data_IF_204656545274
#
_entry.id   IF_204656545274
#
_cell.length_a   1.000
_cell.length_b   1.000
_cell.length_c   1.000
_cell.angle_alpha   90.00
_cell.angle_beta   90.00
_cell.angle_gamma   90.00
#
_symmetry.space_group_name_H-M   'P 1'
#
loop_
_entity.id
_entity.type
_entity.pdbx_description
1 polymer ?
#
# COMPACT_ATOMS: atom_id res chain seq x y z
N UNK A 1 11.83 -1.73 -12.87
CA UNK A 1 11.12 -0.21 -13.29
C UNK A 1 9.69 -0.78 -13.20
N UNK A 2 9.19 0.34 -13.14
CA UNK A 2 7.57 0.78 -11.98
C UNK A 2 6.86 1.24 -13.50
N UNK A 3 7.12 0.41 -14.65
CA UNK A 3 5.97 1.25 -16.03
C UNK A 3 4.66 0.32 -16.14
N UNK A 4 3.73 1.35 -15.94
CA UNK A 4 2.01 1.17 -16.39
C UNK A 4 1.18 1.88 -17.10
N UNK A 5 1.99 3.16 -17.22
CA UNK A 5 1.36 3.98 -17.99
C UNK A 5 1.93 4.49 -19.30
N UNK A 6 1.38 4.44 -20.39
CA UNK A 6 1.69 5.31 -21.69
C UNK A 6 2.13 6.18 -21.65
N UNK A 7 1.59 7.47 -20.30
CA UNK A 7 2.50 8.58 -20.33
C UNK A 7 3.81 9.12 -19.48
N UNK A 8 4.15 7.49 -19.38
CA UNK A 8 5.73 7.48 -18.40
C UNK A 8 5.12 7.30 -17.08
N UNK A 9 4.04 7.78 -16.29
CA UNK A 9 3.84 7.39 -15.20
C UNK A 9 3.67 5.93 -14.28
N UNK A 10 4.15 6.09 -12.82
CA UNK A 10 4.30 4.10 -12.62
C UNK A 10 2.87 4.60 -11.79
N UNK A 11 2.45 3.77 -11.77
CA UNK A 11 1.06 3.42 -10.76
C UNK A 11 1.25 2.53 -9.60
N UNK A 12 1.20 2.78 -8.12
CA UNK A 12 1.44 2.25 -7.13
C UNK A 12 0.13 2.09 -6.57
N UNK A 13 0.07 0.83 -6.11
CA UNK A 13 -0.95 0.62 -5.42
C UNK A 13 -1.56 0.54 -4.21
N UNK A 14 -1.19 0.98 -3.04
CA UNK A 14 -1.40 0.96 -1.65
C UNK A 14 -2.18 -0.67 -1.25
N UNK A 15 -2.22 -1.44 -0.94
CA UNK A 15 -3.06 -3.00 -1.12
C UNK A 15 -2.25 -3.32 0.29
N UNK A 16 -2.43 -3.81 1.41
CA UNK A 16 -1.71 -4.02 2.52
C UNK A 16 -2.07 -6.03 2.54
N UNK A 17 -0.76 -6.73 2.45
CA UNK A 17 -0.49 -7.91 2.42
C UNK A 17 0.70 -8.54 3.85
N UNK A 18 0.93 -10.21 4.05
CA UNK A 18 2.17 -10.52 4.82
C UNK A 18 3.19 -10.18 4.32
N UNK A 19 3.82 -8.92 5.31
CA UNK A 19 4.89 -8.14 4.99
C UNK A 19 5.42 -7.20 3.81
N UNK A 20 3.88 -7.03 3.27
CA UNK A 20 3.89 -6.07 2.17
C UNK A 20 2.95 -5.08 2.32
N UNK A 21 3.23 -3.78 1.93
CA UNK A 21 2.15 -2.68 1.97
C UNK A 21 1.31 -2.72 0.76
N UNK A 22 1.75 -3.01 -0.65
CA UNK A 22 0.86 -2.44 -1.88
C UNK A 22 2.05 -3.26 -2.93
N UNK A 23 1.79 -2.84 -4.31
CA UNK A 23 2.09 -3.24 -5.35
C UNK A 23 2.01 -2.48 -6.76
N UNK A 24 2.64 -2.71 -8.08
CA UNK A 24 2.71 -1.46 -8.83
C UNK A 24 1.75 -2.46 -9.86
N UNK A 25 1.08 -1.65 -10.20
CA UNK A 25 0.23 -2.14 -11.97
C UNK A 25 0.86 -2.92 -12.80
N UNK A 26 2.45 -2.74 -12.29
CA UNK A 26 3.37 -3.88 -13.02
C UNK A 26 3.56 -5.36 -13.54
N UNK A 27 3.46 -6.34 -13.93
CA UNK A 27 3.62 -7.43 -13.38
C UNK A 27 5.05 -8.00 -13.03
N UNK A 28 5.74 -7.21 -14.00
CA UNK A 28 7.62 -7.32 -13.75
C UNK A 28 7.90 -7.00 -12.42
N UNK A 29 7.41 -6.16 -11.43
CA UNK A 29 7.29 -5.89 -10.24
C UNK A 29 7.04 -6.56 -8.68
N UNK A 30 8.17 -6.72 -8.10
CA UNK A 30 7.62 -7.93 -7.24
C UNK A 30 6.87 -6.71 -6.30
N UNK A 31 5.73 -6.88 -5.00
CA UNK A 31 5.22 -6.64 -4.24
C UNK A 31 6.24 -5.41 -3.04
N UNK A 32 5.86 -4.64 -2.93
CA UNK A 32 6.60 -3.24 -2.00
C UNK A 32 6.44 -3.96 -0.25
N UNK A 33 7.80 -4.06 0.20
CA UNK A 33 8.11 -4.10 1.36
C UNK A 33 8.25 -2.86 2.02
N UNK A 34 8.66 -3.01 3.46
CA UNK A 34 8.65 -1.68 3.64
C UNK A 34 9.48 -2.72 5.22
N UNK A 35 10.72 -1.90 5.73
CA UNK A 35 11.56 -2.17 7.35
C UNK A 35 10.79 -1.89 7.95
N UNK A 36 11.36 -2.22 9.02
CA UNK A 36 10.55 -2.06 10.55
C UNK A 36 11.21 -0.66 11.15
N UNK A 37 11.90 0.12 10.37
CA UNK A 37 12.36 1.25 10.68
C UNK A 37 10.81 2.45 9.52
N UNK A 38 10.80 1.74 8.85
CA UNK A 38 9.35 2.49 8.18
C UNK A 38 10.26 2.82 6.56
N UNK A 39 11.30 2.79 6.37
CA UNK A 39 11.61 2.95 5.06
C UNK A 39 11.05 2.04 4.47
N UNK A 40 10.93 2.38 3.05
CA UNK A 40 10.00 1.75 2.19
C UNK A 40 11.47 0.83 1.08
N UNK A 41 11.22 -0.04 1.19
CA UNK A 41 12.07 -1.19 0.43
C UNK A 41 12.15 -1.32 -0.91
N UNK A 42 12.20 0.17 -1.88
CA UNK A 42 12.47 -0.34 -3.08
C UNK A 42 12.94 1.12 -3.70
N UNK A 43 14.18 1.17 -3.83
CA UNK A 43 15.22 1.81 -4.76
C UNK A 43 14.17 2.67 -6.03
N UNK A 44 13.41 2.32 -6.71
CA UNK A 44 13.29 2.98 -7.87
C UNK A 44 11.22 4.03 -7.05
N UNK A 45 11.04 3.84 -6.19
CA UNK A 45 10.60 4.42 -4.98
C UNK A 45 11.06 5.34 -4.28
N UNK A 46 10.87 7.49 -4.59
CA UNK A 46 11.31 8.06 -4.27
C UNK A 46 10.85 9.19 -4.13
N UNK A 47 11.43 10.37 -3.07
CA UNK A 47 10.53 11.35 -2.46
C UNK A 47 11.08 12.74 -3.83
N UNK A 48 9.71 13.85 -3.42
CA UNK A 48 9.87 15.00 -4.03
C UNK A 48 11.73 15.65 -4.43
N UNK A 49 13.08 15.36 -3.76
CA UNK A 49 14.01 15.33 -3.60
C UNK A 49 14.50 13.79 -4.23
N UNK A 50 14.01 13.11 -4.40
CA UNK A 50 15.12 11.76 -5.45
C UNK A 50 15.38 10.65 -4.14
N UNK A 51 14.95 10.84 -3.00
CA UNK A 51 15.28 10.14 -1.81
C UNK A 51 14.56 9.16 -1.48
N UNK A 52 14.96 8.37 -0.45
CA UNK A 52 14.12 7.15 0.17
C UNK A 52 13.11 7.68 0.95
N UNK A 53 12.03 7.02 1.20
CA UNK A 53 10.97 7.25 1.29
C UNK A 53 10.91 6.79 2.83
N UNK A 54 11.25 7.08 4.38
CA UNK A 54 10.52 6.59 5.35
C UNK A 54 9.15 7.47 6.46
N UNK A 55 8.09 6.21 6.34
CA UNK A 55 7.18 6.18 7.10
C UNK A 55 6.55 5.38 7.66
N UNK A 56 6.95 5.19 9.11
CA UNK A 56 7.14 4.26 10.44
C UNK A 56 5.36 3.83 10.76
N UNK A 57 4.36 4.88 10.41
CA UNK A 57 3.33 4.74 10.41
C UNK A 57 2.61 3.67 9.49
N UNK A 58 2.88 3.65 8.31
CA UNK A 58 2.95 2.80 6.85
C UNK A 58 3.07 1.60 7.48
N UNK A 59 4.54 1.08 8.22
CA UNK A 59 4.65 -0.18 8.64
C UNK A 59 4.02 -0.49 9.59
N UNK A 60 3.92 0.11 10.32
CA UNK A 60 2.35 -0.07 11.81
C UNK A 60 1.18 -0.25 11.18
N UNK A 61 0.90 0.65 10.11
CA UNK A 61 -0.86 -0.15 9.81
C UNK A 61 -0.85 -1.51 8.82
N UNK A 62 0.45 -1.58 7.95
CA UNK A 62 0.32 -2.45 7.19
C UNK A 62 0.02 -4.19 8.27
N UNK A 63 1.40 -3.61 9.29
CA UNK A 63 1.43 -5.21 9.93
C UNK A 63 0.14 -5.50 10.57
N UNK A 64 -0.92 -4.88 11.15
CA UNK A 64 -2.25 -5.17 11.28
C UNK A 64 -2.83 -6.29 10.77
N UNK A 65 -2.57 -5.84 9.75
CA UNK A 65 -3.30 -6.79 8.70
C UNK A 65 -2.66 -8.43 8.93
N UNK A 66 -1.19 -8.53 9.37
CA UNK A 66 -0.59 -10.41 9.23
C UNK A 66 -1.67 -10.85 9.74
N UNK A 67 -1.92 -11.12 11.23
CA UNK A 67 -3.13 -12.27 11.88
C UNK A 67 -4.12 -12.55 10.63
N UNK A 68 -4.54 -11.46 9.83
CA UNK A 68 -5.30 -11.69 8.92
C UNK A 68 -5.55 -12.50 7.90
N UNK A 69 -4.54 -11.75 7.42
CA UNK A 69 -3.68 -12.68 6.38
C UNK A 69 -3.35 -14.18 6.67
N UNK A 70 -3.27 -14.94 7.86
CA UNK A 70 -2.62 -15.78 8.21
C UNK A 70 -3.97 -16.66 8.26
N UNK A 71 -5.06 -16.41 8.96
CA UNK A 71 -6.32 -16.56 9.16
C UNK A 71 -7.20 -17.03 8.13
N UNK A 72 -7.03 -16.08 6.97
CA UNK A 72 -7.86 -16.85 5.85
C UNK A 72 -7.37 -17.15 5.14
N UNK A 73 -5.62 -17.80 5.01
CA UNK A 73 -5.10 -18.62 4.64
C UNK A 73 -5.60 -20.00 4.63
N UNK A 74 -5.37 -20.20 6.14
CA UNK A 74 -5.77 -21.24 6.61
C UNK A 74 -7.44 -21.89 6.52
N UNK A 75 -8.18 -20.83 6.30
CA UNK A 75 -9.51 -20.80 6.39
C UNK A 75 -10.19 -20.59 7.70
N UNK A 76 -9.44 -19.95 9.02
CA UNK A 76 -10.18 -19.88 9.98
C UNK A 76 -10.83 -18.25 10.05
N UNK A 77 -12.11 -18.32 11.04
CA UNK A 77 -12.25 -16.85 10.99
C UNK A 77 -11.41 -15.55 11.77
N UNK A 78 -12.07 -14.55 11.15
CA UNK A 78 -11.47 -13.26 11.62
C UNK A 78 -12.33 -12.14 11.64
N UNK A 79 -11.56 -10.65 12.41
CA UNK A 79 -12.72 -10.09 12.78
C UNK A 79 -11.87 -8.90 12.59
N UNK A 80 -12.06 -7.46 12.15
CA UNK A 80 -11.68 -6.46 11.62
C UNK A 80 -12.34 -5.55 11.92
N UNK A 81 -12.36 -3.70 12.07
CA UNK A 81 -13.14 -2.53 12.04
C UNK A 81 -12.56 -2.32 10.42
N UNK A 82 -13.04 -2.66 9.75
CA UNK A 82 -12.56 -2.38 8.16
C UNK A 82 -12.84 -0.88 8.56
N UNK A 83 -14.07 -0.06 8.42
CA UNK A 83 -14.14 1.36 8.17
C UNK A 83 -12.79 2.07 8.89
N UNK A 84 -12.28 1.57 10.41
CA UNK A 84 -11.50 2.37 11.13
C UNK A 84 -10.10 2.43 10.19
N UNK A 85 -9.51 0.93 9.90
CA UNK A 85 -8.44 0.67 9.28
C UNK A 85 -7.97 1.17 7.81
N UNK A 86 -9.27 1.17 6.95
CA UNK A 86 -9.50 1.92 6.19
C UNK A 86 -8.71 3.38 6.10
N UNK A 87 -10.06 4.32 6.71
CA UNK A 87 -9.95 5.52 7.17
C UNK A 87 -8.61 5.93 7.34
N UNK A 88 -7.67 4.82 8.57
CA UNK A 88 -5.90 5.70 9.00
C UNK A 88 -5.20 5.37 7.60
N UNK A 89 -5.65 3.78 6.58
CA UNK A 89 -4.65 4.14 5.68
C UNK A 89 -5.12 4.82 4.19
N UNK A 90 -6.34 5.41 4.10
CA UNK A 90 -6.63 6.45 3.35
C UNK A 90 -5.93 7.82 3.85
N UNK A 91 -5.80 8.08 5.33
CA UNK A 91 -5.04 9.03 5.65
C UNK A 91 -3.20 8.91 5.67
N UNK A 92 -2.76 7.45 5.63
CA UNK A 92 -1.61 7.62 5.29
C UNK A 92 -1.15 7.46 4.09
N UNK A 93 -2.21 7.39 2.93
CA UNK A 93 -1.88 7.44 1.39
C UNK A 93 -2.27 8.75 1.18
N UNK A 94 -2.90 9.38 2.10
CA UNK A 94 -2.68 10.74 1.29
C UNK A 94 -1.01 11.69 1.86
N UNK A 95 -0.98 11.29 3.07
CA UNK A 95 0.14 11.88 3.55
C UNK A 95 1.65 11.03 2.66
N UNK A 96 1.73 9.72 2.38
CA UNK A 96 2.47 9.61 1.19
C UNK A 96 2.42 10.09 -0.04
N UNK A 97 0.95 10.32 -0.38
CA UNK A 97 0.90 11.29 -1.55
C UNK A 97 1.60 12.84 -1.46
N UNK A 98 1.98 13.10 -0.44
CA UNK A 98 2.51 14.89 -0.29
C UNK A 98 4.02 14.69 -0.73
N UNK A 99 4.30 13.52 0.34
CA UNK A 99 5.90 13.51 0.14
C UNK A 99 6.48 12.58 -1.58
N UNK A 100 5.62 11.72 -1.70
CA UNK A 100 5.78 11.22 -2.96
C UNK A 100 6.23 11.87 -4.28
N UNK A 101 7.05 11.26 -5.40
CA UNK A 101 7.44 12.28 -6.38
C UNK A 101 5.82 11.78 -7.15
N UNK A 102 6.06 13.20 -7.93
CA UNK A 102 4.93 13.30 -8.71
C UNK A 102 5.14 12.53 -10.09
N UNK A 103 5.98 11.96 -10.18
CA UNK A 103 6.52 10.93 -11.18
C UNK A 103 5.38 9.79 -10.97
N UNK A 104 5.12 9.36 -9.83
CA UNK A 104 4.15 8.21 -9.26
C UNK A 104 3.06 8.48 -9.15
N UNK A 105 1.71 7.59 -9.72
CA UNK A 105 0.88 7.63 -9.55
C UNK A 105 0.02 7.16 -7.82
N UNK A 106 -0.82 7.39 -7.42
CA UNK A 106 -1.26 6.61 -5.77
C UNK A 106 -2.79 6.06 -5.82
N UNK A 107 -2.81 4.90 -5.47
CA UNK A 107 -4.37 4.38 -5.66
C UNK A 107 -3.90 3.83 -4.13
N UNK A 108 -5.49 3.66 -3.52
CA UNK A 108 -5.63 2.48 -2.73
C UNK A 108 -6.73 1.52 -2.97
N UNK A 109 -6.36 0.08 -2.49
CA UNK A 109 -7.22 -0.80 -2.70
C UNK A 109 -7.77 -1.62 -1.13
N UNK A 110 -8.47 -2.16 -1.25
CA UNK A 110 -8.80 -3.20 -0.31
C UNK A 110 -8.18 -4.56 -0.55
N UNK A 111 -7.53 -5.32 0.80
CA UNK A 111 -6.90 -6.49 0.75
C UNK A 111 -8.40 -7.53 0.25
N UNK A 112 -8.05 -8.74 -0.36
CA UNK A 112 -8.86 -9.90 -0.60
C UNK A 112 -9.69 -10.20 0.92
N UNK A 113 -9.24 -9.91 1.73
CA UNK A 113 -9.50 -10.34 3.18
C UNK A 113 -10.59 -9.82 4.22
N UNK A 114 -10.92 -8.54 3.05
CA UNK A 114 -11.65 -7.64 3.65
C UNK A 114 -13.08 -7.67 2.41
N UNK A 115 -14.04 -8.25 3.48
CA UNK A 115 -15.41 -8.82 2.89
C UNK A 115 -16.54 -7.77 3.03
N UNK A 116 -15.73 -6.63 3.65
CA UNK A 116 -17.34 -5.61 3.91
C UNK A 116 -17.79 -4.71 3.25
N UNK A 117 -16.53 -4.87 2.18
CA UNK A 117 -17.13 -3.78 0.69
C UNK A 117 -17.17 -2.10 1.10
N UNK A 118 -16.27 -1.73 2.25
CA UNK A 118 -15.87 -0.66 2.36
C UNK A 118 -15.46 0.06 1.58
N UNK A 119 -14.57 -0.39 0.57
CA UNK A 119 -13.38 -0.09 -0.35
C UNK A 119 -13.72 -1.11 -1.47
N UNK A 120 -14.61 -0.38 -2.00
CA UNK A 120 -15.50 -1.16 -3.10
C UNK A 120 -14.78 -0.95 -4.31
N UNK A 121 -14.07 -0.43 -4.60
CA UNK A 121 -12.85 -0.42 -6.08
C UNK A 121 -11.59 0.17 -5.41
N UNK A 122 -10.77 0.35 -6.58
CA UNK A 122 -9.39 1.06 -6.47
C UNK A 122 -9.56 2.42 -6.49
N UNK A 123 -9.21 3.16 -5.89
CA UNK A 123 -9.19 4.89 -5.54
C UNK A 123 -7.77 5.03 -5.76
N UNK A 124 -8.22 6.59 -6.62
CA UNK A 124 -7.13 7.44 -6.47
C UNK A 124 -6.92 8.46 -5.84
N UNK A 125 -5.51 8.34 -5.17
CA UNK A 125 -5.06 9.37 -4.56
C UNK A 125 -4.72 10.55 -4.91
N UNK A 126 -5.37 11.59 -4.93
CA UNK A 126 -4.66 13.20 -5.59
C UNK A 126 -3.99 13.69 -4.24
#
# INVERSE_FOLDING_TARGET
>A
MLYDKADGKHAIVICPDYDEWGYSLSEDVPPFSIASDGRIDNKDIYDLDGKPIVMPELYEWQKEIEPIVVAFSVGEPYDKDWDDYHQRGLDIAHKLRKILSPDFELWYEAPSEDKSGTISSRTLIE
#
